data_IF_930451441487
#
_entry.id   IF_930451441487
#
_cell.length_a   1.000
_cell.length_b   1.000
_cell.length_c   1.000
_cell.angle_alpha   90.00
_cell.angle_beta   90.00
_cell.angle_gamma   90.00
#
_symmetry.space_group_name_H-M   'P 1'
#
loop_
_entity.id
_entity.type
_entity.pdbx_description
1 polymer ?
#
# COMPACT_ATOMS: atom_id res chain seq x y z
N UNK A 1 -2.80 3.81 13.38
CA UNK A 1 -2.97 5.51 13.51
C UNK A 1 -2.61 6.57 12.32
N UNK A 2 -2.24 5.75 11.33
CA UNK A 2 -2.15 6.68 10.04
C UNK A 2 -0.50 7.88 10.41
N UNK A 3 0.10 7.40 11.25
CA UNK A 3 1.41 7.85 11.62
C UNK A 3 2.54 8.20 10.81
N UNK A 4 2.52 7.72 9.36
CA UNK A 4 3.67 7.44 8.70
C UNK A 4 4.96 8.33 8.42
N UNK A 5 3.90 9.83 8.13
CA UNK A 5 5.30 10.59 8.12
C UNK A 5 6.25 10.28 9.76
N UNK A 6 5.79 9.99 10.68
CA UNK A 6 6.77 10.09 12.21
C UNK A 6 7.47 8.87 11.51
N UNK A 7 7.78 8.19 10.99
CA UNK A 7 8.68 7.06 10.40
C UNK A 7 9.47 6.70 11.66
N UNK A 8 8.48 6.06 12.05
CA UNK A 8 8.91 5.24 13.86
C UNK A 8 8.07 4.03 13.10
N UNK A 9 8.77 3.14 13.75
CA UNK A 9 8.60 1.60 13.55
C UNK A 9 9.05 0.93 14.85
N UNK A 10 8.21 -0.62 15.18
CA UNK A 10 8.65 -1.11 15.86
C UNK A 10 8.72 -2.80 15.69
N UNK A 11 10.14 -3.12 16.23
CA UNK A 11 10.50 -4.56 15.74
C UNK A 11 10.14 -5.20 17.09
N UNK A 12 9.55 -6.14 17.27
CA UNK A 12 8.83 -7.78 18.39
C UNK A 12 8.91 -8.68 17.88
N UNK A 13 10.17 -8.96 18.28
CA UNK A 13 9.97 -11.01 18.01
C UNK A 13 11.35 -11.77 19.06
N UNK A 14 11.68 -12.54 18.96
CA UNK A 14 12.48 -13.54 19.52
C UNK A 14 13.77 -12.49 19.64
N UNK A 15 13.97 -12.89 21.21
CA UNK A 15 15.64 -12.05 21.74
C UNK A 15 16.55 -12.18 20.90
N UNK A 16 17.18 -12.85 19.86
CA UNK A 16 18.19 -13.01 18.96
C UNK A 16 18.44 -12.53 17.96
N UNK A 17 16.85 -12.36 17.52
CA UNK A 17 16.83 -11.60 16.47
C UNK A 17 16.65 -9.93 16.57
N UNK A 18 16.11 -9.49 17.87
CA UNK A 18 16.22 -8.61 18.50
C UNK A 18 17.65 -7.92 19.22
N UNK A 19 18.22 -8.78 19.35
CA UNK A 19 19.25 -8.33 19.77
C UNK A 19 20.52 -7.87 18.37
N UNK A 20 20.32 -8.92 17.33
CA UNK A 20 21.22 -8.57 16.33
C UNK A 20 20.97 -7.34 15.67
N UNK A 21 19.14 -7.04 15.52
CA UNK A 21 18.48 -5.96 14.71
C UNK A 21 19.17 -4.81 15.50
N UNK A 22 19.20 -4.43 16.72
CA UNK A 22 20.17 -3.72 18.20
C UNK A 22 21.37 -3.35 17.74
N UNK A 23 22.03 -4.37 17.82
CA UNK A 23 23.73 -4.35 17.07
C UNK A 23 23.77 -3.68 15.41
N UNK A 24 23.22 -3.98 14.94
CA UNK A 24 22.81 -3.42 13.35
C UNK A 24 22.37 -2.06 13.75
N UNK A 25 21.58 -1.85 14.06
CA UNK A 25 21.07 -0.36 14.53
C UNK A 25 21.72 0.79 15.08
N UNK A 26 22.40 -0.03 15.78
CA UNK A 26 23.77 1.12 16.65
C UNK A 26 24.69 1.71 15.92
N UNK A 27 25.12 0.88 14.70
CA UNK A 27 25.91 1.74 13.86
C UNK A 27 25.13 2.33 12.48
N UNK A 28 24.27 2.03 11.82
CA UNK A 28 23.70 2.72 11.25
C UNK A 28 22.58 3.85 10.92
N UNK A 29 21.68 4.38 12.07
CA UNK A 29 20.88 5.67 12.64
C UNK A 29 20.63 5.82 14.18
N UNK A 30 21.50 4.98 15.06
CA UNK A 30 21.71 4.71 16.38
C UNK A 30 19.56 5.08 17.20
N UNK A 31 19.21 6.01 16.70
CA UNK A 31 17.94 6.02 17.68
C UNK A 31 16.88 7.07 16.51
N UNK A 32 16.03 7.13 17.46
CA UNK A 32 14.75 7.84 16.21
C UNK A 32 14.25 8.95 17.20
N UNK A 33 14.19 10.45 16.75
CA UNK A 33 13.81 11.58 17.46
C UNK A 33 12.72 10.83 19.03
N UNK A 34 13.21 11.58 20.10
CA UNK A 34 12.68 11.73 21.28
C UNK A 34 11.27 12.35 21.40
N UNK A 35 10.87 13.39 20.37
CA UNK A 35 10.10 14.11 20.13
C UNK A 35 8.49 13.19 19.41
N UNK A 36 9.22 12.39 18.32
CA UNK A 36 8.71 11.19 17.74
C UNK A 36 8.42 10.27 18.75
N UNK A 37 9.03 9.85 19.33
CA UNK A 37 9.04 8.63 20.36
C UNK A 37 7.82 9.07 20.92
N UNK A 38 7.86 10.46 22.09
CA UNK A 38 6.73 10.33 22.57
C UNK A 38 5.69 10.80 22.20
N UNK A 39 5.34 11.25 21.27
CA UNK A 39 4.55 11.64 20.06
C UNK A 39 3.68 9.75 20.07
N UNK A 40 4.59 8.79 19.28
CA UNK A 40 4.14 7.52 19.57
C UNK A 40 3.34 7.01 20.82
N UNK A 41 3.69 7.34 22.06
CA UNK A 41 3.18 6.60 22.88
C UNK A 41 2.11 7.08 23.19
N UNK A 42 2.20 9.32 23.30
CA UNK A 42 0.41 9.67 23.60
C UNK A 42 -0.36 9.11 22.02
N UNK A 43 0.31 8.47 21.02
CA UNK A 43 -0.81 8.11 20.66
C UNK A 43 -1.27 6.38 20.78
N UNK A 44 -0.57 6.05 21.48
CA UNK A 44 -0.78 4.32 21.98
C UNK A 44 -1.53 4.16 23.36
N UNK A 45 -1.57 5.45 24.04
CA UNK A 45 -2.21 5.33 24.81
C UNK A 45 -3.41 6.32 25.50
N UNK A 46 -3.04 7.71 24.74
CA UNK A 46 -4.50 8.90 24.76
C UNK A 46 -5.58 7.76 23.74
N UNK A 47 -4.55 7.50 22.52
CA UNK A 47 -5.56 7.31 21.45
C UNK A 47 -5.73 6.18 20.89
N UNK A 48 -6.04 5.04 22.17
CA UNK A 48 -5.70 3.39 21.68
C UNK A 48 -7.19 3.32 20.35
N UNK A 49 -8.16 3.90 20.13
CA UNK A 49 -9.48 3.67 19.67
C UNK A 49 -9.68 4.19 18.69
N UNK A 50 -8.20 5.11 17.95
CA UNK A 50 -8.73 6.06 17.21
C UNK A 50 -8.16 5.10 15.86
N UNK A 51 -7.19 3.73 15.52
CA UNK A 51 -7.47 2.85 14.78
C UNK A 51 -8.80 2.37 14.25
N UNK A 52 -9.67 2.10 15.16
CA UNK A 52 -10.78 1.31 14.46
C UNK A 52 -11.73 2.32 13.57
N UNK A 53 -12.00 3.65 13.80
CA UNK A 53 -12.50 4.83 13.06
C UNK A 53 -11.58 4.58 11.81
N UNK A 54 -10.42 4.46 11.76
CA UNK A 54 -10.02 4.30 10.44
C UNK A 54 -10.32 2.98 9.61
N UNK A 55 -10.57 1.97 10.18
CA UNK A 55 -11.00 0.69 9.57
C UNK A 55 -11.96 0.27 8.80
N UNK A 56 -12.94 1.48 9.01
CA UNK A 56 -14.15 2.05 8.05
C UNK A 56 -13.93 2.74 7.14
N UNK A 57 -13.05 3.48 7.41
CA UNK A 57 -13.03 4.21 6.24
C UNK A 57 -11.77 3.58 5.10
N UNK A 58 -10.99 2.86 5.34
CA UNK A 58 -10.02 2.41 4.40
C UNK A 58 -10.80 0.96 3.55
N UNK A 59 -11.79 -0.01 4.71
CA UNK A 59 -12.64 -0.54 4.21
C UNK A 59 -13.57 -0.20 2.93
N UNK A 60 -14.35 1.09 3.30
CA UNK A 60 -14.85 2.09 2.03
C UNK A 60 -14.41 1.87 0.84
N UNK A 61 -12.99 2.67 1.36
CA UNK A 61 -11.99 2.87 -0.01
C UNK A 61 -11.89 1.88 -0.31
N UNK A 62 -11.27 0.77 -0.14
CA UNK A 62 -10.96 -0.48 -0.75
C UNK A 62 -12.31 -1.10 -1.37
N UNK A 63 -13.61 -1.17 -0.81
CA UNK A 63 -14.52 -1.73 -1.56
C UNK A 63 -14.94 -1.23 -2.54
N UNK A 64 -15.24 0.13 -2.74
CA UNK A 64 -15.66 1.10 -4.14
C UNK A 64 -14.57 1.24 -5.13
N UNK A 65 -13.00 0.58 -4.84
CA UNK A 65 -11.90 0.98 -5.48
C UNK A 65 -12.15 -0.85 -6.40
N UNK A 66 -12.35 -1.83 -5.37
CA UNK A 66 -12.72 -2.82 -5.87
C UNK A 66 -13.69 -3.17 -6.80
N UNK A 67 -14.80 -2.60 -6.09
CA UNK A 67 -16.23 -2.61 -7.21
C UNK A 67 -15.63 -2.11 -8.55
N UNK A 68 -15.14 -0.70 -8.90
CA UNK A 68 -14.82 -0.86 -10.14
C UNK A 68 -14.21 -1.08 -10.65
N UNK A 69 -12.82 -1.34 -10.54
CA UNK A 69 -11.92 -2.48 -10.95
C UNK A 69 -12.36 -3.98 -11.32
N UNK A 70 -12.94 -4.73 -10.62
CA UNK A 70 -13.86 -5.73 -10.89
C UNK A 70 -14.84 -5.53 -12.34
N UNK A 71 -16.23 -4.43 -12.41
CA UNK A 71 -16.39 -3.84 -12.83
C UNK A 71 -16.16 -3.78 -14.06
N UNK A 72 -15.07 -3.74 -14.03
CA UNK A 72 -14.01 -3.15 -16.00
C UNK A 72 -13.21 -4.33 -15.68
N UNK A 73 -13.58 -5.72 -15.38
CA UNK A 73 -12.99 -6.54 -15.84
C UNK A 73 -11.43 -7.67 -14.78
N UNK A 74 -11.48 -6.89 -13.97
CA UNK A 74 -9.95 -7.39 -12.85
C UNK A 74 -10.26 -7.97 -12.11
N UNK A 75 -9.22 -8.94 -12.18
CA UNK A 75 -10.17 -10.21 -11.18
C UNK A 75 -9.28 -10.02 -9.34
N UNK A 76 -9.34 -8.95 -9.15
CA UNK A 76 -8.60 -8.58 -7.93
C UNK A 76 -9.45 -9.52 -6.59
N UNK A 77 -8.11 -9.78 -5.77
CA UNK A 77 -8.12 -10.01 -4.68
C UNK A 77 -9.21 -8.99 -3.63
N UNK A 78 -9.69 -9.25 -2.51
CA UNK A 78 -10.11 -8.63 -1.36
C UNK A 78 -8.93 -8.50 -0.32
N UNK A 79 -8.08 -7.89 0.21
CA UNK A 79 -7.23 -8.08 1.01
C UNK A 79 -7.85 -7.60 2.50
N UNK A 80 -7.96 -8.48 3.65
CA UNK A 80 -8.62 -8.37 4.54
C UNK A 80 -8.66 -6.88 5.40
N UNK A 81 -7.07 -6.58 5.21
CA UNK A 81 -6.53 -5.09 5.48
C UNK A 81 -5.28 -4.34 5.40
N UNK A 82 -4.95 -3.45 5.70
CA UNK A 82 -3.60 -2.60 4.87
C UNK A 82 -4.34 -1.56 4.26
N UNK A 83 -3.48 -0.09 4.19
CA UNK A 83 -4.28 0.60 2.91
C UNK A 83 -3.56 0.49 1.53
N UNK A 84 -3.60 -0.45 1.21
CA UNK A 84 -3.29 -1.28 0.01
C UNK A 84 -4.37 -2.09 -0.61
N UNK A 85 -4.41 -1.92 -2.01
CA UNK A 85 -4.93 -3.31 -2.92
C UNK A 85 -3.76 -3.53 -3.81
N UNK A 86 -3.14 -4.82 -4.01
CA UNK A 86 -2.79 -5.72 -4.75
C UNK A 86 -3.74 -6.03 -5.49
N UNK A 87 -2.87 -5.96 -7.19
CA UNK A 87 -4.00 -5.96 -8.42
C UNK A 87 -3.17 -6.88 -9.54
N UNK A 88 -3.38 -7.95 -9.53
CA UNK A 88 -2.50 -8.70 -10.44
C UNK A 88 -3.01 -7.82 -11.96
N UNK A 89 -2.13 -8.26 -13.38
CA UNK A 89 -2.03 -7.52 -14.24
C UNK A 89 -3.51 -8.03 -15.08
N UNK A 90 -4.09 -7.14 -15.87
CA UNK A 90 -5.45 -7.81 -16.53
C UNK A 90 -5.35 -9.06 -17.43
N UNK A 91 -6.36 -9.68 -17.22
CA UNK A 91 -6.31 -11.17 -18.18
C UNK A 91 -5.82 -11.08 -19.65
N UNK A 92 -5.91 -9.66 -20.20
CA UNK A 92 -5.30 -9.43 -21.75
C UNK A 92 -4.14 -9.82 -21.61
N UNK A 93 -3.74 -10.80 -23.31
CA UNK A 93 -2.50 -11.52 -23.34
C UNK A 93 -1.21 -10.42 -23.43
N UNK A 94 -1.72 -9.26 -24.32
CA UNK A 94 -0.77 -7.85 -24.71
C UNK A 94 -0.31 -7.54 -23.15
N UNK A 95 -1.05 -7.13 -22.13
CA UNK A 95 -0.62 -6.37 -21.10
C UNK A 95 0.08 -7.51 -20.50
N UNK A 96 -0.28 -8.17 -20.50
CA UNK A 96 0.66 -9.17 -19.58
C UNK A 96 1.97 -10.27 -20.04
N UNK A 97 2.07 -10.08 -21.80
CA UNK A 97 3.62 -9.33 -22.39
C UNK A 97 4.53 -8.34 -22.30
N UNK A 98 3.62 -7.58 -21.55
CA UNK A 98 4.23 -6.03 -21.28
C UNK A 98 4.95 -6.10 -20.36
N UNK A 99 4.55 -6.82 -19.07
CA UNK A 99 4.95 -7.05 -17.71
C UNK A 99 4.47 -5.72 -17.09
N UNK A 100 4.80 -6.13 -15.72
CA UNK A 100 4.06 -5.44 -14.36
C UNK A 100 4.76 -3.69 -14.58
N UNK A 101 6.09 -3.74 -14.53
CA UNK A 101 6.74 -1.99 -14.52
C UNK A 101 6.73 -1.74 -16.20
N UNK A 102 6.50 -1.82 -17.13
CA UNK A 102 6.09 -1.54 -18.28
C UNK A 102 4.19 -0.93 -18.43
N UNK A 103 3.82 -2.07 -18.13
CA UNK A 103 2.19 -1.49 -17.84
C UNK A 103 1.93 -0.88 -16.94
N UNK A 104 2.68 -0.52 -15.71
CA UNK A 104 2.53 0.54 -14.88
C UNK A 104 3.27 1.80 -15.11
N UNK A 105 3.92 1.98 -16.15
CA UNK A 105 4.08 2.93 -17.44
C UNK A 105 3.13 3.57 -17.97
N UNK A 106 2.66 2.88 -18.77
CA UNK A 106 1.54 3.07 -19.14
C UNK A 106 0.08 3.56 -18.98
N UNK A 107 -0.11 2.78 -17.97
CA UNK A 107 -1.27 3.07 -17.07
C UNK A 107 -0.92 4.98 -16.50
N UNK A 108 0.27 5.31 -15.98
CA UNK A 108 0.80 6.59 -15.85
C UNK A 108 0.86 7.38 -16.67
N UNK A 109 1.15 7.42 -18.07
CA UNK A 109 1.42 8.06 -19.38
C UNK A 109 -0.10 8.67 -19.61
N UNK A 110 -1.14 7.08 -19.49
CA UNK A 110 -2.90 7.47 -20.21
C UNK A 110 -3.65 7.80 -19.21
N UNK A 111 -3.44 7.83 -17.96
CA UNK A 111 -4.00 8.15 -16.40
C UNK A 111 -4.08 9.12 -16.11
N UNK A 112 -2.65 9.37 -15.75
CA UNK A 112 -1.98 10.38 -14.86
C UNK A 112 -2.06 9.84 -13.47
N UNK A 113 -2.64 7.95 -13.55
CA UNK A 113 -2.34 7.78 -11.58
C UNK A 113 -0.95 6.49 -12.00
N UNK A 114 -0.53 6.79 -10.95
CA UNK A 114 1.02 6.23 -10.59
C UNK A 114 0.38 4.77 -9.70
N UNK A 115 0.72 3.28 -10.20
CA UNK A 115 0.85 2.50 -9.80
C UNK A 115 1.73 1.75 -9.58
N UNK A 116 2.52 0.90 -8.13
CA UNK A 116 3.71 0.70 -8.24
C UNK A 116 4.22 -0.50 -8.61
N UNK A 117 4.77 -0.84 -9.61
CA UNK A 117 5.21 -2.32 -9.86
C UNK A 117 5.42 -3.48 -8.81
N UNK A 118 4.67 -4.41 -8.98
CA UNK A 118 4.76 -5.66 -8.01
C UNK A 118 6.41 -6.28 -7.98
N UNK A 119 7.04 -6.44 -9.11
CA UNK A 119 8.53 -6.46 -9.42
C UNK A 119 9.55 -6.10 -8.71
N UNK A 120 8.84 -4.43 -7.92
CA UNK A 120 9.72 -3.62 -7.13
C UNK A 120 9.86 -4.58 -5.50
N UNK A 121 8.71 -5.21 -5.67
CA UNK A 121 8.77 -6.26 -4.25
C UNK A 121 9.56 -7.35 -4.09
N UNK A 122 10.41 -7.63 -4.95
CA UNK A 122 11.08 -8.94 -5.55
C UNK A 122 10.32 -9.98 -6.54
N UNK A 123 10.59 -11.31 -6.54
CA UNK A 123 10.01 -12.36 -7.68
C UNK A 123 8.75 -12.82 -7.70
N UNK A 124 8.06 -12.48 -6.50
CA UNK A 124 6.39 -13.17 -5.80
C UNK A 124 6.04 -11.97 -6.45
N UNK A 125 6.28 -10.76 -6.46
CA UNK A 125 5.74 -10.19 -6.80
C UNK A 125 5.24 -9.35 -8.34
N UNK A 126 5.79 -10.09 -9.44
CA UNK A 126 6.30 -10.35 -10.67
C UNK A 126 4.20 -10.22 -11.31
N UNK A 127 4.17 -9.89 -12.48
CA UNK A 127 2.76 -9.22 -12.47
C UNK A 127 1.75 -8.81 -11.94
N UNK A 128 2.13 -7.97 -10.81
CA UNK A 128 1.15 -7.55 -9.99
C UNK A 128 1.64 -6.00 -10.04
N UNK A 129 0.10 -5.33 -9.35
CA UNK A 129 0.61 -3.89 -9.50
C UNK A 129 -0.06 -3.56 -7.56
N UNK A 130 0.88 -2.74 -6.96
CA UNK A 130 -0.11 -1.67 -6.07
C UNK A 130 -0.72 -0.75 -5.96
N UNK A 131 -1.64 -0.29 -5.83
CA UNK A 131 -2.45 0.90 -5.61
C UNK A 131 -2.46 0.93 -3.89
N UNK A 132 -2.47 2.27 -3.77
CA UNK A 132 -2.30 2.68 -2.32
C UNK A 132 -3.97 3.92 -2.06
N UNK A 133 -4.80 3.39 -0.92
CA UNK A 133 -5.94 3.67 -0.52
C UNK A 133 -6.09 4.73 0.10
N UNK A 134 -4.66 6.34 -0.09
CA UNK A 134 -4.43 6.85 0.81
C UNK A 134 -4.93 8.19 0.22
N UNK A 135 -6.10 8.33 -0.68
CA UNK A 135 -6.47 9.79 -1.33
C UNK A 135 -8.23 9.56 -0.91
N UNK A 136 -9.19 10.68 -0.56
CA UNK A 136 -10.78 10.57 -0.37
C UNK A 136 -11.09 9.53 -1.33
N UNK A 137 -12.05 9.16 -0.91
CA UNK A 137 -13.00 7.95 -1.43
C UNK A 137 -13.35 7.69 -3.11
N UNK A 138 -13.86 9.69 -3.40
CA UNK A 138 -14.50 9.77 -4.70
C UNK A 138 -13.54 9.72 -5.64
N UNK A 139 -12.10 10.48 -5.18
CA UNK A 139 -11.13 10.68 -5.71
C UNK A 139 -10.22 8.66 -6.92
N UNK A 140 -10.21 8.20 -5.62
CA UNK A 140 -9.72 6.53 -5.80
C UNK A 140 -10.74 6.34 -6.45
N UNK A 141 -12.09 6.46 -6.50
CA UNK A 141 -13.16 5.65 -7.53
C UNK A 141 -13.03 6.28 -8.87
N UNK A 142 -12.47 7.39 -8.88
CA UNK A 142 -12.18 7.64 -10.33
C UNK A 142 -10.69 7.74 -10.59
N UNK A 143 -9.55 7.37 -9.71
CA UNK A 143 -8.74 6.94 -10.37
C UNK A 143 -8.81 5.44 -10.33
N UNK A 144 -9.49 5.03 -9.99
CA UNK A 144 -9.65 3.30 -10.66
C UNK A 144 -10.48 3.00 -11.85
N UNK A 145 -11.95 3.73 -12.20
CA UNK A 145 -12.08 4.09 -13.60
C UNK A 145 -10.88 4.93 -14.61
N UNK A 146 -10.14 5.28 -14.08
CA UNK A 146 -9.24 6.11 -15.23
C UNK A 146 -8.06 4.87 -15.21
N UNK A 147 -7.82 4.04 -14.39
CA UNK A 147 -6.94 2.91 -14.50
C UNK A 147 -7.69 1.84 -15.73
N UNK A 148 -8.96 1.63 -15.22
CA UNK A 148 -9.75 0.80 -16.20
C UNK A 148 -9.72 1.24 -17.74
N UNK A 149 -9.84 2.07 -18.09
CA UNK A 149 -10.00 3.11 -19.17
C UNK A 149 -8.58 2.93 -19.78
N UNK A 150 -7.45 2.51 -19.15
CA UNK A 150 -5.79 2.80 -19.53
C UNK A 150 -5.63 1.12 -20.22
N UNK A 151 -6.13 0.21 -20.07
CA UNK A 151 -6.00 -1.10 -20.58
C UNK A 151 -6.16 -0.82 -21.81
N UNK A 152 -5.61 -1.39 -22.86
CA UNK A 152 -5.68 -1.23 -24.11
C UNK A 152 -6.39 -2.50 -25.05
#
# INVERSE_FOLDING_TARGET
WCLGGFRLAFAIGAEPLIAALRQVKGVVDFNQSLALQQGAIQALTRWADWPRSLHGMYRERRDRVLSVLRGGGWSCPTPGMAMYVWLPLPADAGVRKLGDETFASHVLQRSGIALTPGSGFGEGGKGWLRMALVRPTDELEDAARRVVSAVP
#
